data_IF_713866905685
#
_entry.id   IF_713866905685
#
_cell.length_a   1.000
_cell.length_b   1.000
_cell.length_c   1.000
_cell.angle_alpha   90.00
_cell.angle_beta   90.00
_cell.angle_gamma   90.00
#
_symmetry.space_group_name_H-M   'P 1'
#
loop_
_entity.id
_entity.type
_entity.pdbx_description
1 polymer ?
#
# COMPACT_ATOMS: atom_id res chain seq x y z
N UNK A 1 -25.97 43.67 28.16
CA UNK A 1 -25.42 42.56 29.27
C UNK A 1 -23.71 41.73 28.64
N UNK A 2 -22.49 42.38 28.48
CA UNK A 2 -21.23 41.95 28.54
C UNK A 2 -20.23 41.00 29.97
N UNK A 3 -20.42 39.46 29.23
CA UNK A 3 -19.82 39.18 30.49
C UNK A 3 -18.40 38.42 29.86
N UNK A 4 -16.93 38.86 29.82
CA UNK A 4 -16.02 38.65 29.44
C UNK A 4 -15.82 37.86 31.39
N UNK A 5 -15.09 36.81 30.66
CA UNK A 5 -14.44 36.17 31.45
C UNK A 5 -13.04 35.61 30.62
N UNK A 6 -11.64 36.00 31.46
CA UNK A 6 -10.49 36.08 31.27
C UNK A 6 -9.74 34.62 31.61
N UNK A 7 -8.69 34.09 30.65
CA UNK A 7 -8.27 32.88 30.52
C UNK A 7 -6.89 32.70 31.91
N UNK A 8 -6.70 31.44 32.33
CA UNK A 8 -5.27 31.58 31.99
C UNK A 8 -4.40 30.46 31.06
N UNK A 9 -3.63 30.79 30.46
CA UNK A 9 -2.57 29.62 29.93
C UNK A 9 -1.58 28.97 30.99
N UNK A 10 -1.13 27.49 30.56
CA UNK A 10 0.05 27.04 30.69
C UNK A 10 0.17 25.95 29.85
N UNK A 11 1.42 25.68 28.68
CA UNK A 11 2.62 25.91 28.78
C UNK A 11 3.16 24.54 28.86
N UNK A 12 3.35 23.79 27.85
CA UNK A 12 4.73 22.70 27.64
C UNK A 12 4.74 22.69 26.14
N UNK A 13 5.87 23.89 26.12
CA UNK A 13 6.85 22.88 24.69
C UNK A 13 7.78 21.76 24.73
N UNK A 14 7.61 20.99 24.43
CA UNK A 14 8.55 20.19 25.18
C UNK A 14 9.41 19.68 23.71
N UNK A 15 10.66 20.71 23.68
CA UNK A 15 11.93 21.07 22.59
C UNK A 15 12.59 19.53 22.73
N UNK A 16 13.09 19.49 21.69
CA UNK A 16 13.88 18.58 20.98
C UNK A 16 14.96 17.94 22.00
N UNK A 17 15.54 16.93 22.10
CA UNK A 17 16.69 16.13 22.14
C UNK A 17 16.97 15.00 22.21
N UNK A 18 16.81 13.96 21.09
CA UNK A 18 17.75 13.01 21.33
C UNK A 18 19.02 12.65 19.34
N UNK A 19 19.79 12.90 20.50
CA UNK A 19 21.17 12.47 19.60
C UNK A 19 21.29 11.13 19.30
N UNK A 20 21.99 11.35 17.78
CA UNK A 20 23.07 10.44 17.05
C UNK A 20 23.58 9.40 18.31
N UNK A 21 23.37 8.17 17.29
CA UNK A 21 24.32 7.07 17.23
C UNK A 21 23.62 6.69 16.31
N UNK A 22 23.79 5.63 15.19
CA UNK A 22 24.76 5.06 14.64
C UNK A 22 25.76 5.60 13.28
N UNK A 23 26.82 5.97 13.42
CA UNK A 23 28.04 5.85 12.48
C UNK A 23 28.53 4.21 12.10
N UNK A 24 28.11 4.32 11.17
CA UNK A 24 28.94 2.90 10.56
C UNK A 24 28.46 1.47 9.94
N UNK A 25 28.55 1.33 8.59
CA UNK A 25 28.31 0.32 7.45
C UNK A 25 29.38 1.09 5.72
N UNK A 26 30.43 0.96 6.04
CA UNK A 26 30.93 1.44 4.91
C UNK A 26 30.28 1.01 3.87
N UNK A 27 30.98 1.04 2.26
CA UNK A 27 30.06 0.51 1.32
C UNK A 27 31.62 -0.51 0.93
N UNK A 28 30.46 -1.59 0.33
CA UNK A 28 32.23 -2.72 0.14
C UNK A 28 32.50 -2.37 -1.23
N UNK A 29 33.49 -2.35 -1.45
CA UNK A 29 34.12 -1.72 -2.98
C UNK A 29 34.65 -2.94 -3.61
N UNK A 30 33.81 -4.22 -3.49
CA UNK A 30 34.44 -5.39 -4.50
C UNK A 30 34.14 -5.12 -5.96
N UNK A 31 35.44 -4.60 -6.25
CA UNK A 31 35.63 -4.47 -8.32
C UNK A 31 36.09 -5.87 -8.40
N UNK A 32 35.19 -6.38 -9.42
CA UNK A 32 35.65 -8.07 -10.38
C UNK A 32 34.55 -7.52 -11.21
N UNK A 33 35.38 -6.98 -12.70
CA UNK A 33 34.65 -7.39 -14.00
C UNK A 33 35.77 -7.27 -14.81
N UNK A 34 36.08 -8.01 -16.16
CA UNK A 34 35.07 -9.42 -16.69
C UNK A 34 36.12 -10.35 -17.31
N UNK A 35 35.37 -11.16 -17.31
CA UNK A 35 35.34 -11.01 -19.10
C UNK A 35 34.14 -11.58 -19.97
N UNK A 36 33.97 -11.18 -21.10
CA UNK A 36 33.30 -11.29 -22.27
C UNK A 36 33.24 -13.07 -22.87
N UNK A 37 32.48 -13.81 -23.37
CA UNK A 37 32.29 -14.42 -23.85
C UNK A 37 30.91 -14.53 -24.71
N UNK A 38 31.23 -14.71 -25.79
CA UNK A 38 29.74 -14.17 -27.00
C UNK A 38 29.25 -15.55 -27.30
N UNK A 39 28.07 -15.82 -27.28
CA UNK A 39 27.33 -16.66 -27.38
C UNK A 39 25.99 -16.74 -28.53
N UNK A 40 25.67 -17.18 -29.57
CA UNK A 40 24.27 -17.49 -30.03
C UNK A 40 23.07 -17.26 -29.54
N UNK A 41 22.13 -16.24 -30.25
CA UNK A 41 21.00 -16.29 -30.28
C UNK A 41 20.39 -17.53 -30.89
N UNK A 42 18.79 -17.57 -29.93
CA UNK A 42 17.93 -18.04 -30.84
C UNK A 42 16.51 -17.57 -30.31
N UNK A 43 16.42 -16.95 -31.62
CA UNK A 43 14.69 -16.84 -32.16
C UNK A 43 13.90 -17.57 -31.51
N UNK A 44 13.19 -17.62 -30.67
CA UNK A 44 11.70 -18.99 -30.91
C UNK A 44 10.96 -17.82 -31.01
N UNK A 45 9.86 -17.28 -31.98
CA UNK A 45 8.53 -17.14 -32.39
C UNK A 45 8.05 -18.17 -32.33
N UNK A 46 6.75 -18.47 -31.14
CA UNK A 46 5.86 -19.58 -30.76
C UNK A 46 4.42 -18.24 -30.84
N UNK A 47 4.29 -18.59 -31.87
CA UNK A 47 2.62 -18.13 -32.11
C UNK A 47 1.85 -19.07 -31.43
N UNK A 48 0.45 -19.22 -31.25
CA UNK A 48 -0.69 -20.23 -31.31
C UNK A 48 -1.18 -19.87 -29.60
N UNK A 49 -2.59 -19.39 -29.80
CA UNK A 49 -3.74 -20.22 -29.96
C UNK A 49 -4.39 -19.16 -29.46
N UNK A 50 -4.96 -18.34 -29.86
CA UNK A 50 -6.79 -17.51 -29.32
C UNK A 50 -7.30 -18.77 -28.74
N UNK A 51 -7.06 -19.56 -27.67
CA UNK A 51 -8.92 -20.52 -26.75
C UNK A 51 -8.92 -18.83 -25.92
N UNK A 52 -10.37 -18.47 -26.67
CA UNK A 52 -10.94 -18.02 -25.12
C UNK A 52 -11.85 -18.63 -24.90
N UNK A 53 -11.24 -19.46 -23.99
CA UNK A 53 -12.53 -19.98 -23.01
C UNK A 53 -13.27 -19.59 -22.35
N UNK A 54 -14.39 -19.50 -23.03
CA UNK A 54 -15.89 -19.12 -22.33
C UNK A 54 -16.17 -19.52 -20.96
N UNK A 55 -15.15 -18.88 -19.96
CA UNK A 55 -15.45 -19.47 -18.83
C UNK A 55 -16.45 -18.59 -18.18
N UNK A 56 -17.47 -19.02 -17.69
CA UNK A 56 -18.55 -17.93 -17.21
C UNK A 56 -17.50 -17.21 -16.07
N UNK A 57 -17.59 -15.63 -16.16
CA UNK A 57 -16.66 -15.25 -15.11
C UNK A 57 -17.59 -15.40 -13.54
N UNK A 58 -17.01 -16.38 -12.86
CA UNK A 58 -17.26 -16.85 -11.69
C UNK A 58 -16.76 -15.31 -11.10
N UNK A 59 -17.60 -14.34 -10.59
CA UNK A 59 -17.52 -13.51 -9.95
C UNK A 59 -16.48 -13.12 -9.21
N UNK A 60 -15.48 -13.24 -9.47
CA UNK A 60 -13.85 -13.50 -8.84
C UNK A 60 -13.52 -12.42 -7.68
N UNK A 61 -13.65 -12.86 -6.56
CA UNK A 61 -13.22 -12.03 -5.63
C UNK A 61 -11.88 -11.57 -5.94
N UNK A 62 -11.64 -10.37 -5.86
CA UNK A 62 -10.45 -9.76 -5.77
C UNK A 62 -9.23 -9.69 -4.64
N UNK A 63 -8.41 -10.29 -5.26
CA UNK A 63 -7.43 -10.10 -4.29
C UNK A 63 -6.06 -9.05 -4.39
N UNK A 64 -6.02 -7.90 -3.61
CA UNK A 64 -4.91 -7.32 -3.97
C UNK A 64 -3.66 -7.58 -3.15
N UNK A 65 -2.45 -7.12 -3.52
CA UNK A 65 -1.62 -8.05 -2.84
C UNK A 65 -1.36 -7.02 -1.57
N UNK A 66 -0.60 -7.27 -0.26
CA UNK A 66 -0.67 -7.11 0.74
C UNK A 66 0.04 -5.11 0.79
N UNK A 67 1.14 -4.97 -0.28
CA UNK A 67 1.72 -4.11 -0.10
C UNK A 67 1.47 -3.67 -1.97
N UNK A 68 1.22 -2.23 -1.90
CA UNK A 68 1.02 -1.65 -3.39
C UNK A 68 0.52 0.05 -2.88
N UNK A 69 -0.04 0.59 -4.21
CA UNK A 69 -0.76 1.26 -4.32
C UNK A 69 -1.60 1.07 -5.53
N UNK A 70 -3.18 1.04 -5.43
CA UNK A 70 -4.27 0.46 -6.05
C UNK A 70 -4.97 1.69 -6.51
N UNK A 71 -5.63 2.08 -8.06
CA UNK A 71 -5.94 3.12 -8.09
C UNK A 71 -7.85 2.41 -7.85
N UNK A 72 -8.75 2.97 -7.33
CA UNK A 72 -9.64 2.46 -6.84
C UNK A 72 -10.74 2.85 -7.82
N UNK A 73 -10.87 1.64 -8.22
CA UNK A 73 -12.49 1.55 -9.25
C UNK A 73 -12.36 1.00 -10.45
N UNK A 74 -10.44 0.92 -10.47
CA UNK A 74 -10.12 -0.03 -11.83
C UNK A 74 -9.86 -1.52 -10.90
N UNK A 75 -7.70 -0.69 -10.73
CA UNK A 75 -7.07 -2.54 -10.02
C UNK A 75 -8.17 -2.44 -8.59
N UNK A 76 -8.39 -1.74 -7.76
CA UNK A 76 -8.87 -2.05 -6.78
C UNK A 76 -10.50 -1.89 -7.18
N UNK A 77 -11.03 -2.56 -7.38
CA UNK A 77 -12.85 -2.66 -7.95
C UNK A 77 -13.37 -2.20 -6.54
N UNK A 78 -14.90 -1.64 -6.52
CA UNK A 78 -15.66 -0.79 -5.49
C UNK A 78 -16.22 -2.17 -4.84
N UNK A 79 -15.99 -1.89 -3.04
CA UNK A 79 -16.02 -3.35 -2.38
C UNK A 79 -15.53 -3.06 -1.25
N UNK A 80 -16.27 -4.23 0.08
CA UNK A 80 -15.65 -4.50 0.67
C UNK A 80 -14.01 -5.63 0.78
N UNK A 81 -13.14 -4.78 1.79
CA UNK A 81 -11.60 -5.43 1.55
C UNK A 81 -11.76 -5.92 3.25
N UNK A 82 -10.39 -7.10 3.13
CA UNK A 82 -10.40 -7.61 4.65
C UNK A 82 -8.69 -8.28 4.24
N UNK A 83 -8.06 -8.74 5.26
CA UNK A 83 -6.65 -9.06 5.48
C UNK A 83 -7.03 -10.35 4.97
N UNK A 84 -6.19 -11.78 4.20
CA UNK A 84 -6.23 -13.01 4.57
C UNK A 84 -6.06 -13.18 5.62
N UNK A 85 -6.54 -14.47 5.72
CA UNK A 85 -6.35 -15.38 7.40
C UNK A 85 -7.43 -14.96 8.56
N UNK A 86 -7.58 -16.15 8.78
CA UNK A 86 -7.83 -15.95 10.68
C UNK A 86 -7.35 -15.08 11.36
N UNK A 87 -8.06 -14.75 12.49
CA UNK A 87 -8.65 -13.03 12.29
C UNK A 87 -8.13 -12.25 13.82
N UNK A 88 -7.95 -11.42 13.76
CA UNK A 88 -8.49 -10.08 13.98
C UNK A 88 -7.01 -8.50 14.82
N UNK A 89 -6.23 -9.09 14.44
CA UNK A 89 -4.79 -8.46 14.64
C UNK A 89 -4.37 -8.09 13.71
N UNK A 90 -4.33 -6.83 13.16
CA UNK A 90 -3.21 -5.67 12.69
C UNK A 90 -2.04 -6.43 12.41
N UNK A 91 -1.53 -7.15 11.53
CA UNK A 91 0.09 -7.17 11.99
C UNK A 91 0.90 -5.78 12.41
N UNK A 92 2.06 -6.16 12.91
CA UNK A 92 2.84 -5.24 13.70
C UNK A 92 3.40 -4.53 12.16
N UNK A 93 3.33 -3.23 11.47
CA UNK A 93 4.18 -2.69 10.54
C UNK A 93 2.90 -3.04 9.36
N UNK A 94 1.98 -3.47 9.34
CA UNK A 94 0.92 -3.23 8.25
C UNK A 94 -0.10 -1.98 8.13
N UNK A 95 0.31 -0.93 7.58
CA UNK A 95 -0.57 0.46 7.31
C UNK A 95 -1.26 0.15 5.96
N UNK A 96 -2.34 1.01 6.03
CA UNK A 96 -2.98 1.58 4.71
C UNK A 96 -3.48 2.49 5.04
N UNK A 97 -4.04 3.39 3.97
CA UNK A 97 -4.60 4.80 3.57
C UNK A 97 -5.33 4.69 2.48
N UNK A 98 -6.17 5.68 2.37
CA UNK A 98 -6.86 5.96 1.38
C UNK A 98 -6.65 7.13 1.01
N UNK A 99 -6.41 7.52 -0.39
CA UNK A 99 -5.75 9.12 -0.50
C UNK A 99 -6.36 9.68 -1.98
N UNK A 100 -6.64 10.87 -1.75
CA UNK A 100 -7.47 11.75 -2.65
C UNK A 100 -6.68 11.65 -3.74
N UNK A 101 -7.39 12.94 -4.85
CA UNK A 101 -6.55 13.22 -5.94
C UNK A 101 -5.39 14.22 -5.90
N UNK A 102 -5.34 14.91 -5.13
CA UNK A 102 -4.40 15.93 -4.32
C UNK A 102 -3.41 15.31 -3.39
N UNK A 103 -3.29 14.19 -3.49
CA UNK A 103 -2.90 12.90 -2.08
C UNK A 103 -2.29 13.14 -1.00
N UNK A 104 -3.84 14.30 -0.70
CA UNK A 104 -4.35 13.74 0.87
C UNK A 104 -4.66 12.57 1.23
N UNK A 105 -4.82 12.69 3.11
CA UNK A 105 -5.04 11.17 3.17
C UNK A 105 -6.49 10.97 3.79
N UNK A 106 -7.52 10.68 3.20
CA UNK A 106 -8.84 10.69 3.37
C UNK A 106 -9.35 9.92 4.49
N UNK A 107 -8.79 8.62 4.15
CA UNK A 107 -9.02 7.76 5.88
C UNK A 107 -7.84 6.64 5.83
N UNK A 108 -7.08 6.15 7.33
CA UNK A 108 -6.18 5.34 7.44
C UNK A 108 -6.43 4.24 8.54
N UNK A 109 -5.86 3.32 9.36
CA UNK A 109 -4.93 2.56 9.91
C UNK A 109 -6.40 2.21 10.58
N UNK A 110 -7.51 1.71 10.12
CA UNK A 110 -9.27 1.66 11.09
C UNK A 110 -9.35 0.42 10.98
N UNK A 111 -7.70 -0.51 10.66
CA UNK A 111 -8.28 -1.95 11.30
C UNK A 111 -8.07 -3.18 9.81
N UNK A 112 -8.39 -4.13 10.27
CA UNK A 112 -8.03 -5.40 9.33
C UNK A 112 -9.34 -5.23 8.25
N UNK A 113 -10.16 -4.10 7.72
CA UNK A 113 -11.08 -4.27 7.03
C UNK A 113 -11.12 -2.80 6.52
N UNK A 114 -11.51 -2.54 5.60
CA UNK A 114 -11.51 -1.37 4.42
C UNK A 114 -12.81 -1.58 3.31
N UNK A 115 -13.47 -0.54 3.42
CA UNK A 115 -14.57 -0.04 2.12
C UNK A 115 -14.03 0.98 1.11
N UNK A 116 -13.94 0.15 -0.04
CA UNK A 116 -13.48 1.03 -1.42
C UNK A 116 -14.58 1.48 -1.65
N UNK A 117 -15.28 2.90 -1.61
CA UNK A 117 -16.61 2.88 -2.40
C UNK A 117 -16.27 4.49 -3.13
N UNK A 118 -17.55 4.38 -4.28
CA UNK A 118 -17.15 5.78 -4.87
C UNK A 118 -17.81 7.22 -4.18
N UNK A 119 -16.39 7.13 -3.54
CA UNK A 119 -16.46 8.87 -2.59
C UNK A 119 -15.66 9.78 -3.67
N UNK A 120 -15.85 10.71 -3.94
CA UNK A 120 -14.61 11.57 -4.95
C UNK A 120 -13.78 12.24 -4.20
N UNK A 121 -13.65 11.78 -3.55
CA UNK A 121 -12.28 11.90 -2.23
C UNK A 121 -11.36 10.65 -2.14
N UNK A 122 -11.62 9.44 -2.94
CA UNK A 122 -11.12 8.24 -2.72
C UNK A 122 -10.46 7.56 -3.96
N UNK A 123 -9.18 8.14 -4.13
CA UNK A 123 -8.84 7.74 -5.79
C UNK A 123 -7.98 6.82 -5.66
N UNK A 124 -6.85 6.65 -4.80
CA UNK A 124 -5.94 5.84 -4.44
C UNK A 124 -5.84 4.70 -2.99
N UNK A 125 -6.07 3.46 -3.03
CA UNK A 125 -5.59 2.76 -1.95
C UNK A 125 -4.17 2.32 -1.60
N UNK A 126 -3.35 2.46 -0.39
CA UNK A 126 -2.11 2.62 -0.68
C UNK A 126 -1.88 1.03 0.91
N UNK A 127 -1.15 0.78 0.46
CA UNK A 127 -1.14 -0.50 1.60
C UNK A 127 0.57 -0.28 1.33
N UNK A 128 0.88 -1.07 3.22
CA UNK A 128 2.72 -1.15 3.28
C UNK A 128 2.90 -2.23 4.22
N UNK A 129 2.89 -3.31 4.42
CA UNK A 129 3.37 -4.34 5.13
C UNK A 129 2.19 -5.37 5.85
N UNK A 130 1.31 -5.31 4.64
CA UNK A 130 0.33 -6.09 5.38
C UNK A 130 0.42 -7.55 4.60
N UNK A 131 -0.65 -8.14 5.33
CA UNK A 131 -1.35 -9.50 4.35
C UNK A 131 -1.82 -9.37 3.05
N UNK A 132 -2.32 -10.08 2.48
CA UNK A 132 -3.00 -9.66 0.67
C UNK A 132 -4.07 -9.51 1.49
N UNK A 133 -5.32 -8.46 0.71
CA UNK A 133 -6.52 -7.88 0.59
C UNK A 133 -7.81 -8.58 -0.15
N UNK A 134 -8.49 -9.50 0.36
CA UNK A 134 -9.18 -10.37 -0.21
C UNK A 134 -10.50 -9.07 -0.19
N UNK A 135 -11.57 -8.96 -1.04
CA UNK A 135 -12.90 -8.50 -1.04
C UNK A 135 -13.70 -9.29 -0.67
N UNK A 136 -14.31 -8.57 0.00
CA UNK A 136 -16.06 -10.10 0.43
C UNK A 136 -17.27 -9.31 -0.19
N UNK A 137 -17.77 -9.92 -0.34
CA UNK A 137 -19.20 -9.21 -0.07
C UNK A 137 -19.87 -8.72 1.19
#
# INVERSE_FOLDING_TARGET
MSARTARPALAAASVLLLLAALAGCAPDAGTDAPPSDSGAGSTTEESTDETMEDTPADAGMVVLPGTGSYAIGTEAPYGGYQLTGEPVEVPAGCTWSIVDADGAVAFADQGGYVFLTDIPEAVTFITDGCPDWEQFE
#
